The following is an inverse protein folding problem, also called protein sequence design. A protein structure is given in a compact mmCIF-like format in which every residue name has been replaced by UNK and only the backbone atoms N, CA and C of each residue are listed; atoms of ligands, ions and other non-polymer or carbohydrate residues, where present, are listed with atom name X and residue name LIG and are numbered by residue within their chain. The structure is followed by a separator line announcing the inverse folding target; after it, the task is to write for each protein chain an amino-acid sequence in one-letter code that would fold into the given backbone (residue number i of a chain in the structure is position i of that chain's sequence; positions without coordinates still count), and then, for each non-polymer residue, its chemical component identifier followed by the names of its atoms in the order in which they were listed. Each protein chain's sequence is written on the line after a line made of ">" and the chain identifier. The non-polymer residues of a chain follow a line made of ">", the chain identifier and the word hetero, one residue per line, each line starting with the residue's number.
data_IF_462999296637
#
_entry.id   IF_462999296637
#
_cell.length_a   1.000
_cell.length_b   1.000
_cell.length_c   1.000
_cell.angle_alpha   90.00
_cell.angle_beta   90.00
_cell.angle_gamma   90.00
#
_symmetry.space_group_name_H-M   'P 1'
#
loop_
_entity.id
_entity.type
_entity.pdbx_description
1 polymer ?
#
# COMPACT_ATOMS: atom_id res chain seq x y z
N UNK A 1 11.49 5.94 4.09
CA UNK A 1 10.84 4.91 4.42
C UNK A 1 9.33 5.40 4.63
N UNK A 2 8.54 4.37 4.40
CA UNK A 2 6.73 4.73 4.18
C UNK A 2 6.26 3.72 5.15
N UNK A 3 5.36 3.75 5.96
CA UNK A 3 4.83 3.01 6.50
C UNK A 3 3.34 3.11 6.54
N UNK A 4 2.53 1.91 6.80
CA UNK A 4 1.53 1.38 6.58
C UNK A 4 0.28 1.37 8.08
N UNK A 5 -0.64 1.90 8.45
CA UNK A 5 -1.54 0.96 9.37
C UNK A 5 -2.80 0.38 9.05
N UNK A 6 -3.14 -0.94 9.05
CA UNK A 6 -3.98 -1.44 8.92
C UNK A 6 -4.42 -2.33 10.10
N UNK A 7 -5.52 -2.82 9.96
CA UNK A 7 -6.70 -3.05 10.68
C UNK A 7 -6.54 -4.90 11.14
N UNK A 8 -6.03 -5.40 9.86
CA UNK A 8 -5.56 -6.85 10.01
C UNK A 8 -4.23 -7.10 10.25
N UNK A 9 -3.58 -6.18 9.53
CA UNK A 9 -1.90 -6.83 9.81
C UNK A 9 -0.67 -5.50 10.72
N UNK A 10 -1.48 -4.65 10.85
CA UNK A 10 -0.89 -3.42 12.19
C UNK A 10 -0.41 -2.82 11.09
N UNK A 11 0.92 -2.52 11.86
CA UNK A 11 2.10 -1.55 11.19
C UNK A 11 2.85 -2.16 10.60
N UNK A 12 3.18 -1.65 9.48
CA UNK A 12 4.79 -2.56 8.69
C UNK A 12 5.39 -1.10 7.68
N UNK A 13 6.35 -0.92 7.80
CA UNK A 13 7.11 -0.06 7.28
C UNK A 13 7.77 -1.03 6.10
N UNK A 14 7.94 0.08 4.63
CA UNK A 14 8.82 -0.39 3.79
C UNK A 14 9.36 1.14 2.77
N UNK A 15 9.22 0.60 1.77
CA UNK A 15 9.71 1.71 0.73
C UNK A 15 8.80 1.78 -0.85
N UNK A 16 8.75 3.43 -0.84
CA UNK A 16 8.46 3.41 -2.31
C UNK A 16 8.98 2.64 -3.24
N UNK A 17 8.82 2.08 -4.19
CA UNK A 17 9.31 1.28 -5.41
C UNK A 17 8.74 2.24 -6.76
N UNK A 18 7.54 2.76 -7.02
CA UNK A 18 7.43 3.56 -8.03
C UNK A 18 6.60 4.38 -8.21
N UNK A 19 6.36 5.45 -8.77
CA UNK A 19 5.32 6.55 -8.14
C UNK A 19 4.39 6.31 -9.46
N UNK A 20 3.27 7.17 -9.78
CA UNK A 20 2.38 7.44 -11.03
C UNK A 20 2.04 5.85 -11.78
N UNK A 21 2.01 4.78 -11.20
CA UNK A 21 1.51 3.57 -11.63
C UNK A 21 0.50 2.96 -11.91
N UNK A 22 0.24 2.28 -12.71
CA UNK A 22 -1.19 1.48 -12.70
C UNK A 22 -1.48 0.32 -12.05
N UNK A 23 -2.13 -0.50 -11.74
CA UNK A 23 -2.87 -1.70 -11.25
C UNK A 23 -3.65 -2.40 -11.75
N UNK A 24 -4.21 -3.57 -12.24
CA UNK A 24 -4.89 -4.04 -12.44
C UNK A 24 -5.79 -5.21 -11.49
N UNK A 25 -6.81 -4.52 -11.17
CA UNK A 25 -7.35 -5.60 -10.00
C UNK A 25 -8.88 -6.33 -10.90
N UNK A 26 -9.61 -7.34 -10.54
CA UNK A 26 -10.53 -7.92 -11.26
C UNK A 26 -11.83 -6.76 -11.24
N UNK A 27 -11.98 -5.87 -11.03
CA UNK A 27 -12.62 -4.75 -10.87
C UNK A 27 -12.39 -3.77 -12.18
N UNK A 28 -11.09 -4.03 -12.29
CA UNK A 28 -10.59 -2.70 -13.10
C UNK A 28 -9.04 -2.18 -13.01
N UNK A 29 -8.56 -1.25 -13.91
CA UNK A 29 -7.54 -0.89 -14.00
C UNK A 29 -7.28 0.46 -13.34
N UNK A 30 -6.44 0.80 -12.24
CA UNK A 30 -6.73 2.08 -11.38
C UNK A 30 -4.83 2.79 -11.96
N UNK A 31 -4.92 3.53 -12.33
CA UNK A 31 -3.73 4.58 -12.48
C UNK A 31 -3.76 5.71 -11.44
N UNK A 32 -2.54 5.99 -11.57
CA UNK A 32 -2.07 7.39 -10.35
C UNK A 32 -1.16 6.92 -8.86
N UNK A 33 -1.53 5.57 -8.61
CA UNK A 33 -1.30 4.60 -7.48
C UNK A 33 0.16 4.69 -7.81
N UNK A 34 0.45 4.54 -6.39
CA UNK A 34 2.32 4.56 -5.80
C UNK A 34 2.61 2.81 -5.33
N UNK A 35 3.34 2.12 -5.82
CA UNK A 35 3.68 1.01 -5.63
C UNK A 35 4.96 0.88 -4.50
N UNK A 36 4.75 0.29 -3.07
CA UNK A 36 5.87 0.15 -1.97
C UNK A 36 6.16 -1.45 -1.95
N UNK A 37 7.31 -1.69 -1.30
CA UNK A 37 7.31 -3.23 -0.76
C UNK A 37 6.69 -3.92 0.58
N UNK A 38 5.79 -2.43 1.11
CA UNK A 38 5.33 -2.72 2.60
C UNK A 38 4.01 -4.16 2.30
N UNK A 39 4.21 -4.83 3.13
CA UNK A 39 3.30 -5.85 3.17
C UNK A 39 1.63 -5.66 3.54
N UNK A 40 0.79 -6.18 2.73
CA UNK A 40 -0.76 -5.83 3.24
C UNK A 40 -1.53 -7.04 3.14
N UNK A 41 -2.46 -7.29 3.70
CA UNK A 41 -3.71 -8.38 3.65
C UNK A 41 -4.96 -7.45 3.29
N UNK A 42 -6.45 -8.68 3.05
CA UNK A 42 -7.81 -8.48 2.85
C UNK A 42 -7.67 -7.81 4.86
N UNK A 43 -8.39 -6.55 4.68
CA UNK A 43 -9.08 -5.58 5.51
C UNK A 43 -8.02 -4.52 6.09
N UNK A 44 -6.45 -4.80 5.43
CA UNK A 44 -5.70 -3.62 5.85
C UNK A 44 -6.30 -2.47 4.21
N UNK A 45 -7.34 -2.63 3.87
CA UNK A 45 -7.29 -1.63 2.44
C UNK A 45 -8.34 -0.53 2.96
N UNK A 46 -8.34 0.83 2.66
CA UNK A 46 -8.10 1.87 3.67
C UNK A 46 -7.26 3.04 4.38
N UNK A 47 -6.57 1.76 5.03
CA UNK A 47 -5.68 1.88 5.77
C UNK A 47 -4.06 3.02 5.33
N UNK A 48 -3.97 3.66 6.09
CA UNK A 48 -3.17 5.25 6.43
C UNK A 48 -1.82 4.17 5.84
N UNK A 49 -0.99 5.52 4.91
CA UNK A 49 0.27 5.28 4.26
C UNK A 49 0.89 6.87 5.12
N UNK A 50 2.25 6.34 5.51
CA UNK A 50 2.32 7.53 6.63
C UNK A 50 4.77 7.57 5.70
N UNK A 51 4.79 8.83 6.25
CA UNK A 51 5.94 9.34 6.26
C UNK A 51 6.78 10.44 7.46
N UNK A 52 7.17 9.65 8.13
CA UNK A 52 7.46 10.58 9.32
C UNK A 52 6.03 11.40 9.61
N UNK A 53 6.00 12.24 9.68
CA UNK A 53 4.49 13.24 9.99
C UNK A 53 3.88 13.51 9.17
N UNK A 54 4.13 12.98 7.67
CA UNK A 54 3.27 12.94 6.36
C UNK A 54 2.62 12.29 5.98
N UNK A 55 1.04 12.46 5.68
CA UNK A 55 0.45 11.43 5.19
C UNK A 55 0.61 11.47 3.85
N UNK A 56 1.16 10.15 2.90
CA UNK A 56 1.17 9.86 1.94
C UNK A 56 -0.08 9.28 1.20
N UNK A 57 -0.84 9.01 1.78
CA UNK A 57 -2.12 8.29 0.90
C UNK A 57 -2.37 6.63 1.92
N UNK A 58 -3.59 6.36 1.19
CA UNK A 58 -4.37 4.96 1.95
C UNK A 58 -4.22 4.05 0.89
N UNK A 59 -4.28 2.87 1.54
CA UNK A 59 -3.87 1.46 0.93
C UNK A 59 -5.21 1.28 0.12
N UNK A 60 -4.94 0.44 -0.90
CA UNK A 60 -5.24 0.09 -2.34
C UNK A 60 -5.78 -1.08 -2.28
N UNK A 61 -4.84 -1.87 -2.51
CA UNK A 61 -4.37 -3.71 -2.78
C UNK A 61 -3.09 -3.55 -3.30
N UNK A 62 -2.44 -5.23 -3.22
CA UNK A 62 -1.57 -5.63 -4.00
C UNK A 62 -1.76 -7.03 -3.65
N UNK A 63 -0.63 -8.00 -3.74
CA UNK A 63 -0.19 -9.20 -3.78
C UNK A 63 0.87 -9.08 -2.60
N UNK A 64 0.98 -11.16 -2.55
CA UNK A 64 1.65 -11.60 -1.21
C UNK A 64 1.18 -11.00 0.07
N UNK A 65 2.01 -11.39 1.30
CA UNK A 65 0.90 -11.09 2.39
C UNK A 65 2.46 -11.00 3.52
N UNK A 66 2.03 -10.71 4.55
CA UNK A 66 2.88 -10.23 6.10
C UNK A 66 3.99 -11.17 6.60
N UNK A 67 3.88 -12.59 6.18
CA UNK A 67 4.65 -13.42 6.35
C UNK A 67 5.87 -13.63 5.01
N UNK A 68 5.46 -13.69 4.12
CA UNK A 68 6.59 -13.57 2.65
C UNK A 68 7.02 -12.21 2.34
N UNK A 69 6.38 -11.58 2.87
CA UNK A 69 6.72 -10.11 2.15
C UNK A 69 5.35 -10.12 1.08
N UNK A 70 5.35 -8.84 0.00
CA UNK A 70 4.46 -8.31 -0.90
C UNK A 70 5.15 -6.90 -1.80
N UNK A 71 4.12 -6.99 -1.88
CA UNK A 71 3.43 -5.24 -3.31
C UNK A 71 2.48 -4.94 -2.66
N UNK A 72 2.22 -3.88 -2.31
CA UNK A 72 1.52 -3.06 -2.30
C UNK A 72 1.19 -1.67 -2.83
N UNK A 73 0.13 -0.96 -3.13
CA UNK A 73 -0.36 -0.08 -3.63
C UNK A 73 -1.44 0.90 -2.64
N UNK A 74 -0.88 2.04 -3.32
CA UNK A 74 -1.63 2.91 -2.25
C UNK A 74 -2.13 4.13 -2.82
N UNK A 75 -3.54 4.77 -2.53
CA UNK A 75 -3.85 6.20 -3.76
C UNK A 75 -3.25 6.96 -2.73
N UNK A 76 -2.05 8.22 -3.82
CA UNK A 76 -2.05 9.34 -3.24
C UNK A 76 -3.34 10.32 -2.59
N UNK A 77 -2.67 11.15 -1.42
CA UNK A 77 -3.93 12.00 -0.89
C UNK A 77 -3.09 13.11 -1.49
#
# INVERSE_FOLDING_TARGET
>A
SVCRSGSTTGWHCGTIQQLNTSVTYPEGTISGVTRTSVCAEPGDSGGSYISGSQAQGVTSGGSGNCSSGGTTYFQPI
#
